data_IF_667429795139
#
_entry.id   IF_667429795139
#
_cell.length_a   1.000
_cell.length_b   1.000
_cell.length_c   1.000
_cell.angle_alpha   90.00
_cell.angle_beta   90.00
_cell.angle_gamma   90.00
#
_symmetry.space_group_name_H-M   'P 1'
#
loop_
_entity.id
_entity.type
_entity.pdbx_description
1 polymer ?
#
# COMPACT_ATOMS: atom_id res chain seq x y z
N UNK A 1 -6.88 -15.75 -65.77
CA UNK A 1 -7.72 -16.97 -65.77
C UNK A 1 -6.63 -17.58 -65.81
N UNK A 2 -6.61 -18.99 -64.65
CA UNK A 2 -8.01 -19.39 -65.11
C UNK A 2 -8.81 -19.87 -63.79
N UNK A 3 -10.14 -20.50 -63.70
CA UNK A 3 -10.91 -20.54 -62.36
C UNK A 3 -10.73 -21.50 -61.18
N UNK A 4 -11.54 -21.63 -60.58
CA UNK A 4 -11.08 -22.71 -59.51
C UNK A 4 -11.31 -23.76 -59.16
N UNK A 5 -10.34 -24.77 -58.47
CA UNK A 5 -11.03 -26.36 -58.19
C UNK A 5 -11.62 -26.41 -57.01
N UNK A 6 -13.11 -27.13 -56.63
CA UNK A 6 -14.10 -27.31 -55.42
C UNK A 6 -13.10 -28.32 -54.83
N UNK A 7 -13.37 -28.48 -53.52
CA UNK A 7 -12.84 -29.54 -52.68
C UNK A 7 -14.19 -29.86 -51.74
N UNK A 8 -14.13 -31.44 -51.69
CA UNK A 8 -15.47 -31.89 -51.25
C UNK A 8 -15.39 -31.87 -49.79
N UNK A 9 -16.57 -31.45 -49.17
CA UNK A 9 -17.10 -31.84 -47.69
C UNK A 9 -16.66 -33.47 -47.22
N UNK A 10 -16.35 -33.21 -45.96
CA UNK A 10 -16.60 -34.59 -45.86
C UNK A 10 -16.77 -34.65 -43.27
N UNK A 11 -18.32 -35.40 -43.39
CA UNK A 11 -18.74 -35.30 -42.51
C UNK A 11 -17.98 -36.17 -41.20
N UNK A 12 -17.71 -36.00 -39.96
CA UNK A 12 -17.40 -36.61 -38.82
C UNK A 12 -18.36 -37.42 -38.39
N UNK A 13 -18.26 -38.85 -37.80
CA UNK A 13 -18.96 -39.33 -37.30
C UNK A 13 -19.73 -39.61 -36.09
N UNK A 14 -20.73 -40.16 -35.68
CA UNK A 14 -21.47 -39.93 -34.44
C UNK A 14 -21.06 -40.61 -33.76
N UNK A 15 -20.59 -40.66 -32.76
CA UNK A 15 -20.80 -41.12 -31.09
C UNK A 15 -22.01 -41.76 -30.46
N UNK A 16 -22.47 -42.78 -30.16
CA UNK A 16 -23.55 -43.42 -29.94
C UNK A 16 -23.39 -43.59 -28.43
N UNK A 17 -23.91 -42.77 -27.16
CA UNK A 17 -24.41 -42.70 -26.30
C UNK A 17 -25.05 -44.42 -25.49
N UNK A 18 -24.17 -45.53 -25.22
CA UNK A 18 -24.54 -46.10 -24.51
C UNK A 18 -25.08 -45.89 -23.14
N UNK A 19 -26.25 -46.28 -22.52
CA UNK A 19 -26.91 -46.50 -21.03
C UNK A 19 -26.65 -46.99 -20.44
N UNK A 20 -26.01 -48.25 -19.69
CA UNK A 20 -26.19 -48.69 -18.90
C UNK A 20 -26.64 -48.73 -17.40
N UNK A 21 -27.57 -48.98 -17.24
CA UNK A 21 -28.72 -49.22 -15.83
C UNK A 21 -27.77 -50.55 -14.91
N UNK A 22 -27.36 -50.39 -13.95
CA UNK A 22 -27.24 -51.46 -12.83
C UNK A 22 -28.30 -51.43 -12.08
N UNK A 23 -28.82 -52.80 -11.54
CA UNK A 23 -30.72 -52.68 -10.69
C UNK A 23 -30.15 -52.55 -9.32
N UNK A 24 -31.19 -52.44 -8.30
CA UNK A 24 -31.59 -52.47 -7.09
C UNK A 24 -31.54 -53.76 -6.45
N UNK A 25 -30.53 -54.23 -5.68
CA UNK A 25 -30.85 -55.40 -4.78
C UNK A 25 -31.83 -54.90 -3.20
N UNK A 26 -32.50 -55.59 -2.70
CA UNK A 26 -33.06 -55.04 -1.76
C UNK A 26 -32.69 -55.27 -0.38
N UNK A 27 -33.13 -54.85 0.52
CA UNK A 27 -32.96 -54.24 1.87
C UNK A 27 -33.82 -55.88 2.75
N UNK A 28 -32.68 -56.52 3.69
CA UNK A 28 -32.93 -57.31 4.97
C UNK A 28 -33.14 -57.05 6.11
N UNK A 29 -34.20 -56.66 6.86
CA UNK A 29 -34.00 -56.16 8.50
C UNK A 29 -34.26 -57.36 9.45
N UNK A 30 -32.99 -58.25 9.93
CA UNK A 30 -32.92 -58.62 11.30
C UNK A 30 -31.60 -58.81 11.21
N UNK A 31 -30.81 -58.39 12.20
CA UNK A 31 -30.23 -58.86 13.10
C UNK A 31 -29.56 -57.66 15.09
N UNK A 32 -29.11 -58.10 15.91
CA UNK A 32 -29.78 -57.50 16.99
C UNK A 32 -28.76 -56.62 17.80
N UNK A 33 -29.10 -55.87 18.36
CA UNK A 33 -28.09 -54.80 19.58
C UNK A 33 -26.88 -55.67 20.68
N UNK A 34 -25.62 -55.51 20.78
CA UNK A 34 -24.83 -55.86 21.32
C UNK A 34 -24.52 -54.54 22.43
N UNK A 35 -24.62 -54.97 23.48
CA UNK A 35 -24.87 -54.35 24.70
C UNK A 35 -23.48 -54.75 25.12
N UNK A 36 -22.84 -53.09 25.37
CA UNK A 36 -21.21 -53.36 26.23
C UNK A 36 -21.58 -53.51 27.69
N UNK A 37 -20.48 -54.22 28.49
CA UNK A 37 -20.63 -53.88 29.73
C UNK A 37 -19.48 -52.80 30.50
N UNK A 38 -20.14 -52.19 31.30
CA UNK A 38 -18.84 -51.12 32.00
C UNK A 38 -17.57 -51.73 33.16
N UNK A 39 -16.49 -50.99 33.41
CA UNK A 39 -15.72 -50.99 34.49
C UNK A 39 -14.59 -51.44 34.46
N UNK A 40 -13.27 -50.67 35.09
CA UNK A 40 -12.77 -50.89 36.03
C UNK A 40 -11.23 -49.81 36.07
N UNK A 41 -11.38 -49.53 37.23
CA UNK A 41 -10.57 -48.39 37.67
C UNK A 41 -9.40 -49.34 37.99
N UNK A 42 -7.87 -49.27 37.58
CA UNK A 42 -6.84 -49.28 38.51
C UNK A 42 -5.51 -48.17 38.41
N UNK A 43 -5.27 -47.63 39.45
CA UNK A 43 -4.08 -46.71 39.18
C UNK A 43 -2.62 -47.35 39.54
N UNK A 44 -1.70 -47.11 39.05
CA UNK A 44 -0.82 -47.18 39.35
C UNK A 44 0.65 -45.81 38.47
N UNK A 45 1.17 -45.41 39.44
CA UNK A 45 1.64 -44.59 39.51
C UNK A 45 3.48 -44.84 38.89
N UNK A 46 3.84 -44.26 37.82
CA UNK A 46 5.41 -44.52 38.13
C UNK A 46 6.08 -42.94 36.78
N UNK A 47 7.10 -42.34 38.01
CA UNK A 47 7.45 -41.12 37.20
C UNK A 47 8.28 -41.24 36.30
N UNK A 48 8.41 -40.39 35.49
CA UNK A 48 9.42 -40.21 34.34
C UNK A 48 9.34 -38.24 34.12
N UNK A 49 10.36 -37.54 34.47
CA UNK A 49 10.58 -36.30 34.16
C UNK A 49 10.43 -35.98 32.33
N UNK A 50 9.08 -35.22 32.02
CA UNK A 50 9.60 -34.40 30.73
C UNK A 50 9.88 -33.11 31.08
N UNK A 51 11.36 -32.47 30.39
CA UNK A 51 11.54 -31.33 30.60
C UNK A 51 10.95 -30.57 29.83
N UNK A 52 9.81 -29.91 30.63
CA UNK A 52 9.10 -28.80 29.73
C UNK A 52 9.59 -28.09 28.70
N UNK A 53 9.79 -28.26 27.41
CA UNK A 53 9.85 -27.03 26.52
C UNK A 53 8.82 -26.06 26.32
N UNK A 54 8.98 -25.14 27.33
CA UNK A 54 7.85 -24.05 27.00
C UNK A 54 8.27 -23.62 25.42
N UNK A 55 7.04 -24.12 24.97
CA UNK A 55 6.59 -23.59 23.55
C UNK A 55 6.03 -22.45 23.87
N UNK A 56 7.04 -21.07 23.37
CA UNK A 56 6.71 -20.30 23.35
C UNK A 56 5.21 -19.84 22.36
N UNK A 57 3.83 -19.23 22.85
CA UNK A 57 2.92 -19.47 22.40
C UNK A 57 2.78 -18.12 21.46
N UNK A 58 3.02 -18.54 20.22
CA UNK A 58 3.30 -17.93 19.40
C UNK A 58 1.77 -17.30 18.70
N UNK A 59 1.81 -16.10 19.03
CA UNK A 59 -0.01 -15.10 18.90
C UNK A 59 0.25 -15.62 17.24
N UNK A 60 0.20 -15.74 16.62
CA UNK A 60 0.94 -15.58 14.95
C UNK A 60 -0.33 -17.37 14.61
N UNK A 61 -0.17 -18.08 15.59
CA UNK A 61 -1.13 -19.55 15.41
C UNK A 61 -2.29 -19.80 15.37
N UNK A 62 -3.12 -18.92 16.12
CA UNK A 62 -4.30 -18.50 16.59
C UNK A 62 -4.82 -17.97 15.41
N UNK A 63 -4.56 -18.06 14.33
CA UNK A 63 -5.97 -17.32 13.15
C UNK A 63 -6.60 -18.22 12.10
N UNK A 64 -6.33 -19.58 12.28
CA UNK A 64 -6.77 -20.37 11.17
C UNK A 64 -8.12 -21.11 11.18
N UNK A 65 -9.07 -20.54 12.19
CA UNK A 65 -10.30 -21.36 12.70
C UNK A 65 -11.34 -20.22 11.52
N UNK A 66 -11.88 -20.08 10.54
CA UNK A 66 -12.75 -20.10 9.42
C UNK A 66 -13.73 -18.71 9.78
N UNK A 67 -13.44 -17.60 9.62
CA UNK A 67 -13.85 -16.43 9.32
C UNK A 67 -13.06 -15.44 8.65
N UNK A 68 -12.81 -15.28 7.48
CA UNK A 68 -12.32 -13.80 7.10
C UNK A 68 -10.93 -13.33 7.96
N UNK A 69 -9.74 -14.33 8.03
CA UNK A 69 -8.86 -13.82 8.87
C UNK A 69 -7.82 -12.88 8.36
N UNK A 70 -7.19 -12.31 9.00
CA UNK A 70 -5.89 -11.77 9.07
C UNK A 70 -5.19 -11.98 7.90
N UNK A 71 -4.63 -11.48 6.68
CA UNK A 71 -3.77 -11.85 5.51
C UNK A 71 -2.19 -11.73 6.30
N UNK A 72 -1.60 -12.53 6.72
CA UNK A 72 -0.13 -11.94 7.08
C UNK A 72 0.70 -11.40 5.84
N UNK A 73 0.46 -11.85 5.00
CA UNK A 73 1.59 -11.11 3.31
C UNK A 73 0.71 -10.06 3.35
N UNK A 74 -0.32 -9.64 3.73
CA UNK A 74 -0.59 -7.85 3.54
C UNK A 74 -0.21 -7.53 4.27
N UNK A 75 0.01 -7.84 5.82
CA UNK A 75 0.67 -6.74 6.75
C UNK A 75 2.58 -6.72 6.65
N UNK A 76 2.96 -7.68 5.75
CA UNK A 76 4.10 -7.99 5.32
C UNK A 76 4.51 -6.64 4.58
N UNK A 77 3.64 -6.79 3.26
CA UNK A 77 3.70 -5.99 2.11
C UNK A 77 3.49 -4.31 2.82
N UNK A 78 2.98 -4.41 3.68
CA UNK A 78 2.31 -2.59 4.36
C UNK A 78 3.89 -3.02 5.04
N UNK A 79 4.45 -3.66 5.60
CA UNK A 79 5.83 -3.04 6.32
C UNK A 79 6.71 -3.27 5.41
N UNK A 80 6.64 -3.43 4.23
CA UNK A 80 7.94 -3.09 3.20
C UNK A 80 7.82 -2.05 2.89
N UNK A 81 6.64 -1.09 2.79
CA UNK A 81 6.42 -0.29 2.32
C UNK A 81 6.69 0.48 3.07
N UNK A 82 6.21 0.70 3.99
CA UNK A 82 6.65 1.28 5.33
C UNK A 82 7.83 1.33 5.62
N UNK A 83 9.22 0.51 5.39
CA UNK A 83 10.06 0.27 5.52
C UNK A 83 11.35 0.86 4.52
N UNK A 84 10.53 0.99 3.50
CA UNK A 84 10.99 1.96 1.96
C UNK A 84 10.33 3.13 2.17
N UNK A 85 9.57 3.64 2.65
CA UNK A 85 9.32 5.22 2.39
C UNK A 85 10.54 5.62 3.66
N UNK A 86 10.52 5.22 4.78
CA UNK A 86 11.33 5.39 5.48
C UNK A 86 12.49 5.56 5.53
N UNK A 87 12.89 4.49 4.98
CA UNK A 87 14.33 4.86 3.95
C UNK A 87 14.66 5.75 3.20
N UNK A 88 13.44 6.18 1.83
CA UNK A 88 13.70 7.07 0.72
C UNK A 88 13.17 8.86 1.34
N UNK A 89 12.79 9.02 2.15
CA UNK A 89 12.48 10.40 2.76
C UNK A 89 13.50 10.55 4.25
N UNK A 90 14.50 9.79 4.50
CA UNK A 90 15.30 10.12 5.44
C UNK A 90 16.95 9.92 4.99
N UNK A 91 17.46 10.40 4.00
CA UNK A 91 18.97 10.23 3.35
C UNK A 91 19.46 11.03 4.47
N UNK A 92 20.72 10.42 4.92
CA UNK A 92 21.69 11.60 4.94
C UNK A 92 21.85 12.70 4.65
N UNK A 93 22.24 13.14 3.43
CA UNK A 93 22.69 13.96 2.11
C UNK A 93 21.41 13.88 1.26
N UNK A 94 20.84 15.00 0.95
CA UNK A 94 19.93 14.81 -0.02
C UNK A 94 21.04 14.84 -1.40
N UNK A 95 21.88 15.42 -1.07
CA UNK A 95 22.89 15.94 -2.73
C UNK A 95 23.51 14.62 -3.39
N UNK A 96 23.18 13.65 -2.34
CA UNK A 96 23.88 12.08 -2.60
C UNK A 96 23.42 11.18 -2.64
N UNK A 97 22.49 10.70 -3.20
CA UNK A 97 21.44 9.64 -3.29
C UNK A 97 21.67 8.79 -4.45
N UNK A 98 21.91 7.22 -4.29
CA UNK A 98 21.21 6.76 -5.34
C UNK A 98 20.37 6.94 -6.11
N UNK A 99 20.07 6.89 -7.46
CA UNK A 99 19.53 6.49 -8.34
C UNK A 99 17.91 5.86 -8.16
N UNK A 100 17.83 4.98 -7.37
CA UNK A 100 16.51 4.47 -7.23
C UNK A 100 15.82 4.32 -6.02
N UNK A 101 16.55 5.31 -4.81
CA UNK A 101 16.31 5.90 -3.88
C UNK A 101 15.72 7.71 -4.05
N UNK A 102 16.10 7.75 -5.45
CA UNK A 102 15.42 9.45 -5.77
C UNK A 102 14.25 9.46 -6.31
N UNK A 103 13.23 10.35 -6.64
CA UNK A 103 12.29 10.80 -7.42
C UNK A 103 12.61 10.62 -8.71
N UNK A 104 11.93 10.89 -9.33
CA UNK A 104 12.35 11.24 -10.80
C UNK A 104 11.91 12.41 -11.19
N UNK A 105 12.25 13.46 -11.93
CA UNK A 105 12.61 14.69 -11.72
C UNK A 105 10.87 14.94 -12.01
N UNK A 106 10.43 15.13 -13.00
CA UNK A 106 9.37 15.03 -13.65
C UNK A 106 8.53 13.71 -14.46
N UNK A 107 8.62 14.26 -15.49
CA UNK A 107 8.32 12.25 -16.39
C UNK A 107 9.05 11.39 -15.79
N UNK A 108 8.42 10.49 -15.70
CA UNK A 108 9.17 8.95 -15.90
C UNK A 108 8.44 8.46 -14.15
N UNK A 109 9.35 7.38 -13.86
CA UNK A 109 9.43 6.81 -12.59
C UNK A 109 10.34 6.06 -12.07
N UNK A 110 10.83 5.92 -11.06
CA UNK A 110 11.90 5.03 -10.23
C UNK A 110 11.24 4.46 -8.83
N UNK A 111 11.93 3.22 -9.28
CA UNK A 111 11.56 2.23 -7.34
C UNK A 111 11.22 3.19 -6.65
N UNK A 112 11.51 4.72 -5.64
CA UNK A 112 10.94 4.91 -4.96
C UNK A 112 9.76 5.69 -5.39
N UNK A 113 9.45 6.06 -6.28
CA UNK A 113 8.08 6.63 -6.70
C UNK A 113 6.71 5.61 -6.80
N UNK A 114 7.18 4.20 -6.44
CA UNK A 114 6.03 3.10 -6.57
C UNK A 114 5.53 3.27 -5.07
N UNK A 115 6.59 3.60 -4.05
CA UNK A 115 5.79 3.34 -2.72
C UNK A 115 4.86 3.61 -2.89
N UNK A 116 4.53 5.27 -2.57
CA UNK A 116 2.76 6.17 -2.26
C UNK A 116 1.63 4.92 -2.99
N UNK A 117 1.46 4.88 -4.05
CA UNK A 117 0.73 3.87 -5.19
C UNK A 117 0.14 2.46 -3.99
N UNK A 118 1.92 2.11 -3.92
CA UNK A 118 1.76 0.86 -3.16
C UNK A 118 1.01 1.09 -1.70
N UNK A 119 1.28 2.15 -1.14
CA UNK A 119 0.39 2.26 0.14
C UNK A 119 -1.08 2.29 -0.08
N UNK A 120 -1.43 3.36 -0.72
CA UNK A 120 -3.12 3.30 -1.78
C UNK A 120 -3.38 2.32 -1.49
N UNK A 121 -2.99 1.14 -2.86
CA UNK A 121 -3.10 0.12 -2.99
C UNK A 121 -3.58 -0.92 -1.78
N UNK A 122 -2.73 -1.26 -0.62
CA UNK A 122 -2.71 -1.57 0.44
C UNK A 122 -4.62 -1.14 1.42
N UNK A 123 -4.44 0.26 1.21
CA UNK A 123 -5.73 0.52 1.98
C UNK A 123 -7.36 0.21 1.10
N UNK A 124 -6.93 0.15 0.10
CA UNK A 124 -8.04 -0.45 -0.93
C UNK A 124 -8.19 -2.14 -0.65
N UNK A 125 -7.21 -2.74 -0.48
CA UNK A 125 -7.43 -4.21 -0.34
C UNK A 125 -7.44 -4.60 1.44
N UNK A 126 -7.13 -3.40 2.41
CA UNK A 126 -7.28 -3.72 3.77
C UNK A 126 -8.84 -3.47 4.10
N UNK A 127 -9.25 -2.57 3.36
CA UNK A 127 -10.68 -2.17 3.24
C UNK A 127 -11.82 -3.06 2.98
N UNK A 128 -11.67 -3.78 2.25
CA UNK A 128 -12.45 -5.33 1.97
C UNK A 128 -12.38 -6.07 2.79
N UNK A 129 -11.02 -6.77 3.58
CA UNK A 129 -10.71 -7.51 4.72
C UNK A 129 -11.68 -6.70 5.88
N UNK A 130 -11.55 -5.29 6.31
CA UNK A 130 -12.06 -4.79 7.22
C UNK A 130 -13.84 -4.94 7.11
N UNK A 131 -14.29 -4.69 5.84
CA UNK A 131 -15.87 -4.72 6.00
C UNK A 131 -16.22 -6.14 6.02
N UNK A 132 -15.50 -7.35 5.40
CA UNK A 132 -15.62 -8.58 5.11
C UNK A 132 -16.22 -9.08 6.95
N UNK A 133 -14.92 -8.54 7.82
CA UNK A 133 -14.89 -8.93 9.24
C UNK A 133 -15.95 -8.26 9.95
N UNK A 134 -16.00 -7.22 9.47
CA UNK A 134 -16.77 -6.14 10.18
C UNK A 134 -18.69 -6.74 9.74
N UNK A 135 -19.37 -6.87 8.80
CA UNK A 135 -20.40 -6.88 8.32
C UNK A 135 -20.43 -8.56 8.85
N UNK A 136 -19.71 -9.95 8.67
CA UNK A 136 -19.62 -10.84 9.59
C UNK A 136 -19.88 -10.79 10.69
N UNK A 137 -19.67 -10.06 11.34
CA UNK A 137 -19.89 -9.77 12.70
C UNK A 137 -21.71 -8.60 13.36
N UNK A 138 -21.98 -8.77 11.95
CA UNK A 138 -23.51 -8.06 11.90
C UNK A 138 -23.29 -6.72 12.01
N UNK A 139 -22.45 -6.00 11.82
CA UNK A 139 -22.54 -4.29 10.94
C UNK A 139 -23.42 -3.64 10.35
N UNK A 140 -23.95 -3.31 10.78
CA UNK A 140 -25.06 -2.19 9.40
C UNK A 140 -23.94 -1.66 8.89
N UNK A 141 -24.37 -1.19 7.34
CA UNK A 141 -24.05 -0.24 6.87
C UNK A 141 -23.16 1.21 7.09
N UNK A 142 -24.02 1.59 8.28
CA UNK A 142 -24.12 2.91 8.64
C UNK A 142 -23.04 3.02 9.64
N UNK A 143 -23.08 1.78 10.22
CA UNK A 143 -21.61 1.98 11.29
C UNK A 143 -20.59 1.87 10.74
N UNK A 144 -20.38 1.12 9.66
CA UNK A 144 -19.22 1.28 8.67
C UNK A 144 -19.21 2.35 8.02
N UNK A 145 -19.87 2.72 7.54
CA UNK A 145 -19.98 4.34 7.27
C UNK A 145 -19.28 5.80 8.49
N UNK A 146 -20.08 5.10 9.13
CA UNK A 146 -19.15 5.76 10.31
C UNK A 146 -17.60 5.70 10.76
N UNK A 147 -17.74 4.37 11.43
CA UNK A 147 -16.32 4.14 11.48
C UNK A 147 -15.22 4.83 9.76
N UNK A 148 -15.51 4.59 8.79
CA UNK A 148 -14.67 4.83 8.08
C UNK A 148 -14.19 6.92 8.23
N UNK A 149 -15.68 7.54 8.27
CA UNK A 149 -15.78 8.77 8.40
C UNK A 149 -14.80 9.43 9.51
N UNK A 150 -15.33 8.36 10.94
CA UNK A 150 -14.05 8.84 11.93
C UNK A 150 -12.60 8.27 11.45
N UNK A 151 -12.26 7.45 10.75
CA UNK A 151 -11.07 6.57 10.92
C UNK A 151 -10.05 7.89 9.59
N UNK A 152 -10.86 8.15 8.85
CA UNK A 152 -10.45 9.66 7.50
C UNK A 152 -10.28 10.76 8.57
N UNK A 153 -11.03 11.23 9.34
CA UNK A 153 -10.92 12.22 10.08
C UNK A 153 -10.08 12.15 10.86
N UNK A 154 -9.41 10.99 12.13
CA UNK A 154 -8.38 11.02 12.46
C UNK A 154 -6.94 10.82 11.80
N UNK A 155 -6.80 10.45 10.62
CA UNK A 155 -5.59 9.89 10.10
C UNK A 155 -4.94 11.45 9.27
N UNK A 156 -6.68 12.39 8.60
CA UNK A 156 -6.63 13.57 7.76
C UNK A 156 -5.92 14.31 9.34
N UNK A 157 -6.41 14.18 10.19
CA UNK A 157 -6.17 15.62 11.59
C UNK A 157 -4.38 14.84 11.75
N UNK A 158 -3.93 13.87 12.05
CA UNK A 158 -2.72 13.58 12.10
C UNK A 158 -1.77 13.82 11.17
N UNK A 159 -1.81 14.44 9.75
CA UNK A 159 -1.45 14.82 8.67
C UNK A 159 -1.33 16.25 8.75
N UNK A 160 -2.64 17.05 9.23
CA UNK A 160 -2.33 18.11 9.68
C UNK A 160 -1.38 18.86 10.43
N UNK A 161 -1.45 18.10 11.36
CA UNK A 161 -0.48 18.07 12.63
C UNK A 161 0.87 17.94 12.13
N UNK A 162 1.03 16.88 11.82
CA UNK A 162 2.24 16.84 10.84
C UNK A 162 3.14 17.80 10.18
N UNK A 163 2.33 18.12 9.37
CA UNK A 163 2.58 19.59 8.30
C UNK A 163 2.32 21.21 9.36
N UNK A 164 1.94 20.77 10.22
CA UNK A 164 2.18 22.07 11.77
C UNK A 164 3.19 22.10 12.51
N UNK A 165 3.81 20.97 12.37
CA UNK A 165 4.50 20.84 13.71
C UNK A 165 6.01 21.41 12.96
N UNK A 166 6.94 22.34 14.01
CA UNK A 166 6.65 22.74 15.71
C UNK A 166 5.94 23.79 15.39
N UNK A 167 5.87 24.40 14.19
CA UNK A 167 5.43 26.11 14.34
C UNK A 167 4.15 26.56 14.23
N UNK A 168 3.30 25.48 13.81
CA UNK A 168 1.61 25.50 13.37
C UNK A 168 1.31 27.01 13.19
N UNK A 169 2.10 27.54 11.81
CA UNK A 169 2.19 28.82 11.54
C UNK A 169 0.53 28.58 10.20
N UNK A 170 -0.99 28.71 11.15
CA UNK A 170 -2.06 28.25 10.52
C UNK A 170 -2.21 29.31 9.26
N UNK A 171 -1.50 30.20 8.91
CA UNK A 171 -1.51 31.40 7.80
C UNK A 171 -1.01 31.00 6.01
N UNK A 172 0.37 29.67 6.44
CA UNK A 172 0.81 29.51 5.67
C UNK A 172 1.00 27.79 5.95
N UNK A 173 0.05 27.08 6.49
CA UNK A 173 -0.26 25.63 7.00
C UNK A 173 -0.28 25.04 5.71
N UNK A 174 0.64 24.01 4.88
CA UNK A 174 0.04 23.38 4.09
C UNK A 174 -1.16 22.25 4.48
N UNK A 175 -2.26 22.32 3.13
CA UNK A 175 -3.10 21.48 3.68
C UNK A 175 -2.91 20.36 2.77
N UNK A 176 -2.71 20.22 1.74
CA UNK A 176 -2.58 18.61 1.52
C UNK A 176 -1.17 17.79 2.00
N UNK A 177 -1.82 16.95 1.78
CA UNK A 177 -0.30 15.93 1.76
C UNK A 177 -0.25 14.44 1.75
N UNK A 178 0.68 13.62 2.51
CA UNK A 178 0.12 12.09 1.72
C UNK A 178 -0.72 11.63 2.97
N UNK A 179 -0.90 11.73 4.40
CA UNK A 179 -1.83 11.18 4.98
C UNK A 179 -3.30 12.24 4.76
N UNK A 180 -3.89 13.23 4.28
CA UNK A 180 -4.64 13.81 3.94
C UNK A 180 -5.08 13.26 2.72
N UNK A 181 -4.24 12.86 1.52
CA UNK A 181 -4.41 12.30 0.48
C UNK A 181 -5.33 11.16 0.71
N UNK A 182 -4.10 9.70 1.40
CA UNK A 182 -4.77 8.78 1.95
C UNK A 182 -6.23 9.24 2.53
N UNK A 183 -6.71 9.31 3.45
CA UNK A 183 -7.50 9.99 4.18
C UNK A 183 -8.75 10.32 3.33
N UNK A 184 -8.96 10.79 2.53
CA UNK A 184 -9.35 11.18 1.19
C UNK A 184 -9.89 10.34 0.22
N UNK A 185 -8.45 9.92 -0.12
CA UNK A 185 -8.76 8.79 -0.71
C UNK A 185 -9.83 7.42 0.01
N UNK A 186 -9.19 7.25 1.08
CA UNK A 186 -9.69 6.06 1.64
C UNK A 186 -11.47 5.72 1.67
N UNK A 187 -11.86 7.37 2.68
CA UNK A 187 -13.51 7.80 2.90
C UNK A 187 -14.09 7.72 1.45
N UNK A 188 -13.59 8.41 0.07
CA UNK A 188 -14.52 8.54 -0.93
C UNK A 188 -14.66 6.87 -1.50
N UNK A 189 -13.48 6.30 -1.53
CA UNK A 189 -13.42 4.92 -1.85
C UNK A 189 -14.36 4.30 -1.55
N UNK A 190 -14.55 4.11 0.17
CA UNK A 190 -15.11 3.27 0.75
C UNK A 190 -16.48 3.91 0.54
N UNK A 191 -16.92 5.12 0.68
CA UNK A 191 -18.65 5.67 0.22
C UNK A 191 -19.09 5.09 -0.96
N UNK A 192 -17.98 4.91 -2.46
CA UNK A 192 -18.52 4.23 -3.63
C UNK A 192 -18.32 2.93 -3.22
N UNK A 193 -17.80 2.06 -2.69
CA UNK A 193 -17.92 0.51 -2.51
C UNK A 193 -19.54 0.26 -1.17
N UNK A 194 -19.56 1.01 -0.53
CA UNK A 194 -20.50 0.94 0.17
C UNK A 194 -21.97 0.88 -0.64
N UNK A 195 -22.52 2.37 -1.59
CA UNK A 195 -23.28 2.21 -2.25
C UNK A 195 -23.02 1.20 -3.42
N UNK A 196 -22.26 1.16 -3.76
CA UNK A 196 -22.08 -0.23 -4.88
C UNK A 196 -22.40 -1.71 -4.72
N UNK A 197 -22.44 -2.08 -3.92
CA UNK A 197 -22.91 -3.35 -2.77
C UNK A 197 -23.36 -2.63 -1.90
N UNK A 198 -24.25 -2.20 -1.65
CA UNK A 198 -25.55 -2.04 -0.98
C UNK A 198 -26.41 -3.07 -0.42
N UNK A 199 -26.61 -3.66 -1.83
CA UNK A 199 -27.54 -5.09 -1.60
C UNK A 199 -26.47 -6.61 -1.79
N UNK A 200 -25.65 -6.73 -1.58
CA UNK A 200 -24.43 -7.56 -1.37
C UNK A 200 -23.62 -7.68 -0.14
N UNK A 201 -23.39 -6.51 0.73
CA UNK A 201 -22.65 -6.37 1.67
C UNK A 201 -22.71 -7.47 2.68
N UNK A 202 -23.94 -8.20 2.99
CA UNK A 202 -23.66 -9.29 3.81
C UNK A 202 -22.92 -10.99 2.62
N UNK A 203 -22.83 -10.98 1.47
CA UNK A 203 -22.59 -11.78 0.56
C UNK A 203 -20.98 -11.69 0.33
N UNK A 204 -20.41 -13.00 -0.07
CA UNK A 204 -18.96 -12.74 -0.50
C UNK A 204 -19.32 -11.93 -2.37
N UNK A 205 -18.28 -10.94 -2.25
CA UNK A 205 -17.99 -10.46 -3.35
C UNK A 205 -17.98 -11.31 -4.46
N UNK A 206 -19.30 -10.82 -5.73
CA UNK A 206 -19.47 -11.86 -6.78
C UNK A 206 -18.59 -10.67 -8.20
N UNK A 207 -18.32 -11.47 -9.31
CA UNK A 207 -17.89 -10.72 -10.47
C UNK A 207 -18.59 -9.77 -10.94
N UNK A 208 -20.03 -9.61 -10.69
CA UNK A 208 -21.16 -8.85 -10.79
C UNK A 208 -21.02 -7.41 -9.85
N UNK A 209 -20.58 -7.36 -8.67
CA UNK A 209 -20.17 -6.57 -7.32
C UNK A 209 -19.20 -5.57 -7.81
N UNK A 210 -18.01 -6.14 -8.83
CA UNK A 210 -17.03 -5.69 -9.65
C UNK A 210 -17.13 -4.79 -10.49
N UNK A 211 -18.34 -4.54 -11.15
CA UNK A 211 -18.45 -4.27 -12.54
C UNK A 211 -18.84 -2.07 -12.56
N UNK A 212 -19.96 -1.85 -11.03
CA UNK A 212 -19.95 -0.81 -10.30
C UNK A 212 -18.23 0.41 -10.27
N UNK A 213 -17.19 -1.03 -9.73
CA UNK A 213 -16.42 -0.29 -9.37
C UNK A 213 -15.52 -0.15 -10.56
N UNK A 214 -15.16 -1.14 -11.21
CA UNK A 214 -14.49 -1.02 -12.51
C UNK A 214 -14.64 0.15 -13.24
N UNK A 215 -16.25 0.56 -13.60
CA UNK A 215 -16.64 1.45 -13.80
C UNK A 215 -16.73 2.84 -13.67
N UNK A 216 -16.50 2.95 -12.22
CA UNK A 216 -16.07 4.17 -12.08
C UNK A 216 -14.18 4.36 -11.67
N UNK A 217 -13.89 3.21 -11.65
CA UNK A 217 -12.28 3.42 -11.95
C UNK A 217 -11.94 4.17 -13.44
N UNK A 218 -12.91 3.38 -14.60
CA UNK A 218 -12.59 3.98 -16.08
C UNK A 218 -12.87 5.36 -15.87
N UNK A 219 -14.24 6.13 -15.80
CA UNK A 219 -14.20 6.72 -15.36
C UNK A 219 -13.17 8.34 -14.76
N UNK A 220 -12.89 7.77 -13.93
CA UNK A 220 -11.95 8.77 -13.20
C UNK A 220 -10.92 8.48 -13.85
N UNK A 221 -10.03 7.64 -14.27
CA UNK A 221 -8.64 7.67 -14.90
C UNK A 221 -8.91 8.33 -16.30
N UNK A 222 -10.16 7.81 -17.04
CA UNK A 222 -10.19 8.06 -18.63
C UNK A 222 -10.78 9.78 -18.76
N UNK A 223 -11.76 10.20 -17.63
CA UNK A 223 -12.12 11.82 -17.60
C UNK A 223 -11.15 12.67 -16.67
N UNK A 224 -10.21 12.24 -16.29
CA UNK A 224 -8.70 12.92 -15.77
C UNK A 224 -7.65 12.99 -16.36
N UNK A 225 -7.49 11.92 -17.65
CA UNK A 225 -6.74 12.24 -18.92
C UNK A 225 -6.88 13.04 -19.42
N UNK A 226 -8.83 12.94 -19.37
CA UNK A 226 -9.52 14.32 -20.96
C UNK A 226 -9.48 14.94 -20.54
N UNK A 227 -9.29 15.81 -18.96
CA UNK A 227 -9.83 17.06 -18.10
C UNK A 227 -8.17 17.22 -18.51
N UNK A 228 -6.88 17.19 -18.12
CA UNK A 228 -5.59 17.48 -18.55
C UNK A 228 -5.57 17.76 -19.52
N UNK A 229 -6.00 16.99 -20.54
CA UNK A 229 -5.59 17.00 -22.19
C UNK A 229 -6.03 17.83 -23.25
N UNK A 230 -7.48 18.53 -22.37
CA UNK A 230 -8.46 19.06 -23.44
C UNK A 230 -9.14 20.47 -22.68
N UNK A 231 -9.01 20.60 -21.35
CA UNK A 231 -9.35 22.10 -20.38
C UNK A 231 -8.49 22.21 -20.75
N UNK A 232 -8.34 24.10 -21.46
CA UNK A 232 -7.45 24.56 -21.46
C UNK A 232 -7.02 25.71 -20.15
N UNK A 233 -5.98 25.85 -19.85
CA UNK A 233 -5.19 27.02 -18.72
C UNK A 233 -5.02 28.08 -19.03
N UNK A 234 -5.07 29.54 -18.72
CA UNK A 234 -5.19 30.44 -19.20
C UNK A 234 -3.78 30.48 -18.90
N UNK A 235 -3.18 31.51 -19.86
CA UNK A 235 -1.58 31.62 -20.37
C UNK A 235 -1.19 30.43 -20.66
N UNK A 236 -1.69 28.93 -20.93
CA UNK A 236 -1.06 28.10 -20.90
C UNK A 236 -1.37 26.94 -22.32
N UNK A 237 -2.30 27.28 -22.56
CA UNK A 237 -3.12 26.17 -23.45
C UNK A 237 -3.75 24.94 -22.98
N UNK A 238 -4.57 24.30 -23.95
CA UNK A 238 -5.09 22.90 -23.36
C UNK A 238 -3.92 21.78 -23.39
N UNK A 239 -3.67 20.53 -22.52
CA UNK A 239 -2.73 19.37 -22.68
C UNK A 239 -1.01 19.83 -22.35
N UNK A 240 -1.08 21.12 -21.64
CA UNK A 240 -0.37 21.56 -21.20
C UNK A 240 0.22 20.67 -19.25
N UNK A 241 1.63 19.92 -19.71
CA UNK A 241 1.94 19.38 -18.64
C UNK A 241 3.00 19.45 -17.72
N UNK A 242 3.80 20.82 -18.05
CA UNK A 242 4.64 21.37 -17.37
C UNK A 242 4.19 21.17 -15.90
N UNK A 243 5.07 21.52 -15.22
CA UNK A 243 5.14 21.89 -13.77
C UNK A 243 4.18 22.90 -13.11
N UNK A 244 4.40 24.39 -14.12
CA UNK A 244 3.45 25.59 -13.81
C UNK A 244 2.36 25.72 -14.81
N UNK A 245 2.25 25.00 -15.71
CA UNK A 245 1.31 25.11 -16.94
C UNK A 245 0.23 24.17 -17.15
N UNK A 246 0.02 23.14 -16.07
CA UNK A 246 -0.79 22.14 -16.01
C UNK A 246 -2.34 22.55 -15.03
N UNK A 247 -3.18 21.90 -15.89
CA UNK A 247 -4.66 21.91 -14.96
C UNK A 247 -4.70 22.03 -13.70
N UNK A 248 -3.84 21.24 -13.31
CA UNK A 248 -3.69 20.28 -11.58
C UNK A 248 -3.05 21.40 -10.86
N UNK A 249 -1.95 21.72 -11.36
CA UNK A 249 -1.29 23.29 -10.64
C UNK A 249 -1.93 24.66 -10.85
N UNK A 250 -2.99 24.92 -11.80
CA UNK A 250 -4.19 25.66 -11.75
C UNK A 250 -4.93 25.76 -10.75
N UNK A 251 -5.55 24.67 -10.79
CA UNK A 251 -6.22 24.61 -9.85
C UNK A 251 -6.13 24.03 -8.45
N UNK A 252 -4.84 23.70 -7.84
CA UNK A 252 -4.08 24.14 -6.90
C UNK A 252 -3.77 25.54 -6.37
N UNK A 253 -3.42 26.33 -7.28
CA UNK A 253 -3.00 27.96 -6.83
C UNK A 253 -4.19 28.20 -6.81
N UNK A 254 -5.38 28.18 -6.88
CA UNK A 254 -6.84 28.65 -7.04
C UNK A 254 -7.77 28.57 -5.94
N UNK A 255 -7.32 26.79 -5.40
CA UNK A 255 -8.14 26.49 -4.40
C UNK A 255 -7.46 27.18 -3.18
N UNK A 256 -6.02 26.35 -3.00
CA UNK A 256 -5.12 26.50 -1.96
C UNK A 256 -4.33 27.79 -1.41
N UNK A 257 -4.06 28.49 -2.69
CA UNK A 257 -3.26 29.76 -2.51
C UNK A 257 -2.10 29.41 -1.38
N UNK A 258 -2.06 30.44 -0.48
CA UNK A 258 -1.13 30.11 0.31
C UNK A 258 -0.86 28.77 1.14
N UNK A 259 -1.45 27.62 1.24
CA UNK A 259 -1.25 26.89 1.39
C UNK A 259 -1.22 25.20 0.68
N UNK A 260 -0.07 25.59 0.04
CA UNK A 260 0.71 24.98 -1.00
C UNK A 260 1.90 24.35 -0.39
N UNK A 261 2.42 23.21 -0.69
CA UNK A 261 3.82 23.16 -0.39
C UNK A 261 4.82 23.80 -0.74
N UNK A 262 5.79 24.04 -0.12
CA UNK A 262 6.55 25.45 0.21
C UNK A 262 8.07 24.94 -0.87
N UNK A 263 8.56 24.07 -1.10
CA UNK A 263 9.64 23.56 -1.82
C UNK A 263 8.74 23.95 -3.38
N UNK A 264 7.68 23.75 -3.87
CA UNK A 264 7.23 24.16 -5.41
C UNK A 264 6.52 25.33 -5.22
N UNK A 265 5.63 26.26 -4.69
CA UNK A 265 4.70 27.40 -4.03
C UNK A 265 3.80 26.77 -5.21
N UNK A 266 4.04 27.01 -6.67
CA UNK A 266 3.01 27.04 -7.44
C UNK A 266 1.86 25.44 -7.75
N UNK A 267 2.32 24.24 -7.26
CA UNK A 267 1.70 23.04 -7.00
C UNK A 267 1.82 22.22 -6.22
N UNK A 268 1.00 21.14 -5.49
CA UNK A 268 1.20 20.18 -4.76
C UNK A 268 1.26 18.76 -5.31
N UNK A 269 2.40 18.19 -5.17
CA UNK A 269 1.66 16.90 -5.92
C UNK A 269 0.62 16.17 -4.96
N UNK A 270 -0.56 16.60 -3.80
CA UNK A 270 -1.15 15.95 -3.23
C UNK A 270 -2.57 16.66 -3.41
N UNK A 271 -2.24 17.49 -4.54
CA UNK A 271 -3.46 18.52 -5.04
C UNK A 271 -4.75 18.14 -4.88
N UNK A 272 -5.78 18.97 -4.65
CA UNK A 272 -7.11 18.48 -4.83
C UNK A 272 -7.56 17.52 -6.58
N UNK A 273 -7.04 18.06 -7.37
CA UNK A 273 -7.16 17.07 -9.17
C UNK A 273 -6.88 16.05 -9.18
N UNK A 274 -5.39 15.90 -8.97
CA UNK A 274 -4.40 14.39 -8.68
C UNK A 274 -5.02 13.51 -7.75
N UNK A 275 -5.99 13.78 -6.83
CA UNK A 275 -6.40 13.09 -6.08
C UNK A 275 -7.62 12.17 -7.04
N UNK A 276 -8.17 12.60 -7.65
CA UNK A 276 -9.29 11.76 -8.48
C UNK A 276 -8.63 10.30 -9.16
N UNK A 277 -7.40 10.16 -9.82
CA UNK A 277 -6.30 9.32 -10.23
C UNK A 277 -6.14 8.21 -9.25
N UNK A 278 -5.76 9.31 -7.88
CA UNK A 278 -5.41 8.48 -6.72
C UNK A 278 -6.54 7.69 -5.76
N UNK A 279 -7.97 7.86 -6.14
CA UNK A 279 -9.00 7.48 -5.74
C UNK A 279 -9.11 5.94 -6.57
N UNK A 280 -8.65 6.19 -8.06
CA UNK A 280 -9.06 4.84 -8.32
C UNK A 280 -8.06 3.85 -7.78
N UNK A 281 -6.84 4.21 -7.81
CA UNK A 281 -5.42 3.61 -7.18
C UNK A 281 -5.99 2.87 -5.87
N UNK A 282 -6.70 3.45 -5.08
CA UNK A 282 -7.69 2.80 -3.86
C UNK A 282 -8.52 1.94 -4.17
N UNK A 283 -9.65 2.08 -5.36
CA UNK A 283 -10.50 1.01 -6.19
C UNK A 283 -10.31 -0.19 -6.35
N UNK A 284 -8.76 -0.08 -7.25
CA UNK A 284 -8.06 -1.36 -8.04
C UNK A 284 -7.87 -2.05 -6.81
N UNK A 285 -7.02 -1.52 -5.75
CA UNK A 285 -6.81 -2.25 -4.60
C UNK A 285 -7.83 -2.95 -3.70
N UNK A 286 -9.33 -2.29 -4.50
CA UNK A 286 -10.50 -2.93 -3.27
C UNK A 286 -10.53 -4.12 -4.54
N UNK A 287 -10.30 -4.10 -5.59
CA UNK A 287 -11.12 -5.29 -6.89
C UNK A 287 -9.52 -6.72 -6.36
N UNK A 288 -8.59 -6.28 -6.11
CA UNK A 288 -7.70 -7.03 -5.37
C UNK A 288 -7.91 -7.94 -4.16
N UNK A 289 -8.45 -7.10 -3.18
CA UNK A 289 -9.41 -7.70 -1.68
C UNK A 289 -9.87 -8.52 -2.46
N UNK A 290 -11.02 -8.27 -3.38
CA UNK A 290 -12.29 -9.12 -3.92
C UNK A 290 -11.63 -10.31 -3.78
N UNK A 291 -10.59 -10.23 -4.97
CA UNK A 291 -9.65 -11.31 -5.61
C UNK A 291 -9.60 -12.46 -4.69
N UNK A 292 -8.73 -11.53 -3.60
CA UNK A 292 -7.88 -12.30 -1.99
C UNK A 292 -8.66 -13.23 -1.62
N UNK A 293 -10.16 -12.77 -1.25
CA UNK A 293 -11.04 -13.04 -0.61
C UNK A 293 -12.36 -14.25 -0.90
N UNK A 294 -11.96 -14.17 -2.56
CA UNK A 294 -12.65 -15.17 -3.10
C UNK A 294 -12.23 -16.11 -2.83
N UNK A 295 -12.98 -17.11 -2.98
CA UNK A 295 -13.10 -18.67 -2.81
C UNK A 295 -12.00 -19.51 -3.75
N UNK A 296 -11.43 -19.12 -4.31
CA UNK A 296 -10.28 -19.83 -5.49
C UNK A 296 -9.32 -20.29 -4.57
N UNK A 297 -8.64 -21.35 -5.19
CA UNK A 297 -7.37 -21.70 -4.78
C UNK A 297 -5.97 -21.16 -4.60
N UNK A 298 -5.65 -21.14 -3.88
CA UNK A 298 -3.90 -19.89 -3.32
C UNK A 298 -3.43 -19.95 -4.46
N UNK A 299 -3.08 -20.65 -5.05
CA UNK A 299 -2.04 -20.59 -6.75
C UNK A 299 -2.70 -20.36 -7.51
N UNK A 300 -4.45 -20.24 -7.76
CA UNK A 300 -5.08 -19.53 -8.87
C UNK A 300 -5.03 -18.28 -8.62
N UNK A 301 -5.14 -17.93 -7.36
CA UNK A 301 -4.98 -16.18 -6.75
C UNK A 301 -3.71 -15.41 -7.04
N UNK A 302 -2.11 -16.55 -6.96
CA UNK A 302 -1.45 -15.51 -7.22
C UNK A 302 -1.03 -15.89 -8.49
N UNK A 303 -1.70 -17.13 -8.99
CA UNK A 303 -1.45 -16.55 -11.34
C UNK A 303 -2.26 -15.41 -11.58
N UNK A 304 -3.45 -15.41 -10.87
CA UNK A 304 -4.21 -14.33 -11.46
C UNK A 304 -3.68 -13.01 -11.53
N UNK A 305 -3.28 -13.06 -9.73
CA UNK A 305 -2.27 -11.25 -9.80
C UNK A 305 -1.26 -11.29 -10.02
N UNK A 306 -0.34 -11.77 -10.55
CA UNK A 306 0.88 -12.07 -11.10
C UNK A 306 0.62 -11.70 -13.43
N UNK A 307 -0.52 -12.79 -13.43
CA UNK A 307 -0.91 -12.19 -14.82
C UNK A 307 -1.16 -10.80 -15.08
N UNK A 308 -2.30 -10.32 -14.44
CA UNK A 308 -3.12 -9.41 -14.19
C UNK A 308 -1.83 -7.92 -13.93
N UNK A 309 -0.92 -8.48 -12.72
CA UNK A 309 -0.36 -7.64 -12.11
C UNK A 309 0.74 -7.20 -13.69
N UNK A 310 1.58 -7.93 -14.09
CA UNK A 310 2.16 -8.00 -15.63
C UNK A 310 1.47 -7.52 -16.77
N UNK A 311 0.25 -7.16 -17.10
CA UNK A 311 -0.64 -6.94 -18.45
C UNK A 311 -0.59 -5.63 -17.43
N UNK A 312 -0.87 -5.20 -16.63
CA UNK A 312 -1.19 -3.60 -15.73
C UNK A 312 0.22 -3.23 -16.28
N UNK A 313 1.27 -3.75 -15.80
CA UNK A 313 2.78 -3.15 -16.15
C UNK A 313 3.08 -2.74 -17.41
N UNK A 314 2.72 -4.00 -18.26
CA UNK A 314 2.48 -3.65 -20.09
C UNK A 314 2.03 -2.76 -19.83
N UNK A 315 0.34 -2.05 -20.31
CA UNK A 315 -0.41 -1.52 -20.51
C UNK A 315 -0.17 -0.16 -20.21
N UNK A 316 0.37 0.09 -18.59
CA UNK A 316 0.91 1.37 -18.21
C UNK A 316 2.36 1.83 -19.04
N UNK A 317 2.90 1.28 -19.10
CA UNK A 317 4.18 1.42 -19.91
C UNK A 317 3.73 1.98 -21.53
N UNK A 318 2.61 1.54 -22.26
CA UNK A 318 2.12 1.51 -23.29
C UNK A 318 1.34 2.92 -23.42
N UNK A 319 0.36 3.27 -22.31
CA UNK A 319 0.17 4.26 -22.26
C UNK A 319 0.78 5.34 -21.75
N UNK A 320 2.17 5.62 -21.31
CA UNK A 320 2.99 6.54 -21.36
C UNK A 320 3.18 7.39 -22.42
N UNK A 321 3.20 6.72 -23.96
CA UNK A 321 3.19 7.28 -24.92
C UNK A 321 2.17 8.25 -25.37
N UNK A 322 0.88 8.55 -24.76
CA UNK A 322 -0.25 9.12 -25.10
C UNK A 322 -0.44 10.17 -23.89
N UNK A 323 -0.45 9.55 -22.46
CA UNK A 323 -0.29 10.47 -20.95
C UNK A 323 0.97 9.70 -20.67
N UNK A 324 2.02 10.53 -19.89
CA UNK A 324 3.43 10.71 -19.52
C UNK A 324 3.18 10.02 -18.29
N UNK A 325 3.83 9.17 -17.83
CA UNK A 325 3.98 8.62 -16.14
C UNK A 325 4.73 9.86 -15.56
N UNK A 326 4.14 10.34 -14.58
CA UNK A 326 4.16 11.46 -14.34
C UNK A 326 3.58 10.94 -12.58
N UNK A 327 4.28 11.12 -11.47
CA UNK A 327 3.76 10.88 -10.15
C UNK A 327 3.13 11.91 -9.56
N UNK A 328 3.60 12.98 -9.71
CA UNK A 328 3.28 14.82 -9.36
C UNK A 328 1.82 14.65 -9.79
N UNK A 329 1.21 14.65 -10.72
CA UNK A 329 0.65 14.68 -11.55
C UNK A 329 -0.41 13.49 -11.39
N UNK A 330 -0.17 12.41 -10.89
CA UNK A 330 -0.64 10.90 -10.61
C UNK A 330 -1.56 10.57 -11.79
N UNK A 331 -0.54 10.55 -12.82
CA UNK A 331 -1.50 9.63 -14.37
C UNK A 331 -1.61 9.19 -14.65
N UNK A 332 -3.06 9.08 -14.94
CA UNK A 332 -3.85 7.33 -15.43
C UNK A 332 -2.43 6.33 -15.83
N UNK A 333 -1.81 6.65 -16.41
CA UNK A 333 -0.50 5.75 -16.91
C UNK A 333 0.16 5.17 -15.76
N UNK A 334 0.38 6.52 -15.12
CA UNK A 334 0.82 6.01 -13.41
C UNK A 334 0.63 5.18 -13.00
N UNK A 335 -0.91 5.18 -12.46
CA UNK A 335 -1.85 4.53 -11.73
C UNK A 335 -2.10 3.30 -12.56
N UNK A 336 -2.39 2.89 -13.63
CA UNK A 336 -1.98 1.17 -14.16
C UNK A 336 -0.94 0.94 -13.85
N UNK A 337 0.56 1.54 -14.34
CA UNK A 337 1.69 0.98 -13.71
C UNK A 337 1.92 0.59 -12.45
N UNK A 338 1.83 1.49 -11.72
CA UNK A 338 1.86 0.97 -10.22
C UNK A 338 0.91 0.35 -9.64
N UNK A 339 0.08 0.36 -9.97
CA UNK A 339 -1.20 -1.38 -9.73
C UNK A 339 -0.13 -2.51 -10.15
N UNK A 340 0.23 -2.89 -11.07
CA UNK A 340 0.70 -3.41 -12.02
C UNK A 340 2.28 -4.30 -10.75
N UNK A 341 2.72 -3.36 -10.66
CA UNK A 341 3.99 -3.51 -9.62
C UNK A 341 3.32 -4.02 -7.87
N UNK A 342 2.37 -2.86 -7.78
CA UNK A 342 1.60 -3.75 -6.79
C UNK A 342 0.67 -4.82 -5.99
N UNK A 343 0.44 -5.33 -7.14
CA UNK A 343 -0.24 -6.82 -7.75
C UNK A 343 1.10 -8.08 -7.72
N UNK A 344 2.26 -7.49 -8.29
CA UNK A 344 3.26 -8.57 -8.55
C UNK A 344 3.98 -8.55 -7.10
N UNK A 345 4.58 -7.30 -6.16
CA UNK A 345 5.39 -7.62 -4.68
C UNK A 345 3.92 -8.21 -3.86
N UNK A 346 2.79 -7.87 -3.74
CA UNK A 346 1.56 -8.56 -3.02
C UNK A 346 1.81 -9.87 -3.68
N UNK A 347 1.87 -10.39 -4.67
CA UNK A 347 1.79 -12.03 -4.77
C UNK A 347 3.05 -12.62 -4.52
N UNK A 348 3.80 -11.84 -4.34
CA UNK A 348 5.43 -12.31 -3.68
C UNK A 348 4.94 -12.82 -2.48
N UNK A 349 4.61 -11.71 -2.15
CA UNK A 349 4.65 -11.94 -0.32
C UNK A 349 3.47 -12.72 -0.30
N UNK A 350 2.00 -12.80 -0.78
CA UNK A 350 1.33 -13.57 -0.67
C UNK A 350 2.14 -14.77 -1.03
N UNK A 351 2.58 -15.79 -1.73
CA UNK A 351 3.50 -16.59 -2.03
C UNK A 351 4.04 -17.40 -1.26
N UNK A 352 5.50 -16.81 -0.55
CA UNK A 352 5.94 -16.53 0.45
C UNK A 352 5.26 -17.04 1.44
N UNK A 353 4.58 -15.80 1.99
CA UNK A 353 4.42 -16.21 3.05
C UNK A 353 3.20 -17.34 3.52
N UNK A 354 1.96 -17.33 2.80
CA UNK A 354 0.84 -18.17 2.72
C UNK A 354 0.91 -19.38 2.14
N UNK A 355 1.49 -19.38 1.01
CA UNK A 355 1.89 -20.71 0.19
C UNK A 355 3.03 -21.40 0.69
N UNK A 356 4.41 -20.89 0.67
CA UNK A 356 5.59 -21.20 1.23
C UNK A 356 5.71 -21.49 2.54
N UNK A 357 5.55 -20.83 3.41
CA UNK A 357 4.75 -20.76 4.84
C UNK A 357 6.39 -20.30 5.70
N UNK A 358 7.11 -19.73 4.79
CA UNK A 358 8.55 -18.72 5.09
C UNK A 358 8.34 -17.51 5.70
N UNK A 359 8.18 -17.35 6.97
CA UNK A 359 8.17 -16.36 7.71
C UNK A 359 8.70 -15.72 7.95
N UNK A 360 10.35 -16.01 8.34
CA UNK A 360 11.48 -15.60 9.83
C UNK A 360 11.65 -14.37 8.98
N UNK A 361 11.73 -14.01 7.75
CA UNK A 361 12.45 -12.79 6.86
C UNK A 361 11.61 -12.00 6.77
N UNK A 362 10.43 -12.08 6.72
CA UNK A 362 9.33 -11.25 7.40
C UNK A 362 8.83 -10.43 8.54
N UNK A 363 9.11 -11.20 9.66
CA UNK A 363 9.44 -10.80 10.91
C UNK A 363 9.58 -8.86 10.91
N UNK A 364 10.73 -8.27 10.51
CA UNK A 364 10.97 -7.22 10.99
C UNK A 364 9.76 -6.29 10.14
N UNK A 365 9.17 -6.44 8.79
CA UNK A 365 8.55 -6.24 8.20
C UNK A 365 6.94 -6.18 8.51
N UNK A 366 6.92 -7.47 9.25
CA UNK A 366 5.16 -8.00 10.29
C UNK A 366 5.38 -6.92 11.48
N UNK A 367 6.59 -6.42 11.78
CA UNK A 367 6.37 -5.36 13.03
C UNK A 367 5.89 -3.79 12.65
N UNK A 368 6.56 -3.64 11.26
CA UNK A 368 6.25 -2.21 10.70
C UNK A 368 4.49 -2.17 10.22
N UNK A 369 4.56 -3.59 9.91
CA UNK A 369 2.78 -3.69 9.09
C UNK A 369 2.05 -3.06 9.75
N UNK A 370 2.42 -4.10 11.19
CA UNK A 370 0.74 -3.59 12.52
C UNK A 370 1.27 -2.31 13.10
N UNK A 371 1.96 -1.46 13.21
CA UNK A 371 1.38 -0.06 13.53
C UNK A 371 2.22 0.75 12.56
N UNK A 372 1.61 0.76 11.11
CA UNK A 372 2.15 1.46 9.61
C UNK A 372 1.55 2.84 10.33
N UNK A 373 0.87 3.54 10.84
CA UNK A 373 0.49 4.84 11.34
C UNK A 373 0.94 5.51 11.88
N UNK A 374 1.54 4.93 13.21
CA UNK A 374 2.30 5.40 14.45
C UNK A 374 3.89 5.06 13.40
N UNK A 375 4.43 4.58 13.35
CA UNK A 375 5.58 4.39 12.71
C UNK A 375 5.68 5.40 11.75
N UNK A 376 5.19 5.52 11.06
CA UNK A 376 5.13 6.94 9.74
C UNK A 376 4.98 8.25 10.74
N UNK A 377 4.03 8.15 11.50
CA UNK A 377 4.48 9.75 11.78
C UNK A 377 5.28 9.82 13.35
N UNK A 378 5.85 9.28 13.48
CA UNK A 378 7.11 8.92 14.46
C UNK A 378 8.11 9.16 13.27
N UNK A 379 8.30 8.51 12.09
CA UNK A 379 9.51 8.81 11.56
C UNK A 379 9.30 9.96 10.90
N UNK A 380 8.29 11.03 10.80
CA UNK A 380 7.92 12.30 10.16
C UNK A 380 8.45 13.35 11.52
N UNK A 381 8.08 12.95 12.45
CA UNK A 381 8.19 13.36 13.37
C UNK A 381 9.45 13.73 14.08
N UNK A 382 10.29 12.63 14.44
CA UNK A 382 11.72 13.04 14.56
C UNK A 382 12.38 13.33 13.24
N UNK A 383 12.41 13.33 12.21
CA UNK A 383 13.35 13.74 11.06
C UNK A 383 12.77 15.59 11.11
N UNK A 384 11.77 15.87 11.60
CA UNK A 384 11.42 17.44 11.56
C UNK A 384 11.91 18.08 13.02
N UNK A 385 11.97 17.20 13.83
CA UNK A 385 12.59 17.42 15.16
C UNK A 385 14.27 18.02 14.79
N UNK A 386 14.91 16.85 14.65
CA UNK A 386 16.10 16.69 14.04
C UNK A 386 16.36 17.81 13.06
N UNK A 387 15.67 18.27 12.23
CA UNK A 387 15.93 19.50 10.85
C UNK A 387 16.22 20.74 12.16
N UNK A 388 14.76 20.79 12.95
CA UNK A 388 14.44 22.05 13.57
C UNK A 388 15.47 22.17 14.50
N UNK A 389 16.08 21.57 15.65
CA UNK A 389 16.83 21.97 16.45
C UNK A 389 18.41 21.96 15.70
N UNK A 390 18.63 23.26 16.15
CA UNK A 390 19.73 24.01 15.67
C UNK A 390 20.91 24.20 16.51
N UNK A 391 22.15 23.60 16.48
CA UNK A 391 23.51 23.51 17.20
C UNK A 391 23.86 24.84 17.05
N UNK A 392 24.95 25.47 17.63
CA UNK A 392 25.77 26.67 17.04
C UNK A 392 26.91 25.76 16.85
N UNK A 393 27.89 25.86 15.86
CA UNK A 393 29.10 25.16 15.50
C UNK A 393 29.98 26.32 15.14
N UNK A 394 30.78 26.31 14.81
CA UNK A 394 32.30 26.84 14.26
C UNK A 394 32.17 26.26 13.02
N UNK A 395 31.86 27.25 11.84
CA UNK A 395 32.13 26.43 10.39
C UNK A 395 33.45 27.20 10.02
N UNK A 396 34.57 26.41 9.26
CA UNK A 396 35.30 27.24 8.81
C UNK A 396 34.67 28.27 7.71
N UNK A 397 35.22 29.65 7.33
CA UNK A 397 34.95 30.10 6.99
C UNK A 397 34.86 30.14 5.29
N UNK A 398 33.99 30.36 4.62
CA UNK A 398 34.17 29.82 3.49
C UNK A 398 34.82 31.35 2.43
N UNK A 399 35.85 31.16 2.93
CA UNK A 399 36.62 32.57 2.19
C UNK A 399 37.91 32.43 1.62
N UNK A 400 38.57 32.99 0.79
CA UNK A 400 39.00 32.83 -0.39
C UNK A 400 40.53 32.64 0.41
N UNK A 401 41.80 32.02 0.32
CA UNK A 401 43.19 31.45 0.78
C UNK A 401 43.52 33.01 1.69
N UNK A 402 43.09 34.40 1.33
CA UNK A 402 43.83 35.47 1.45
C UNK A 402 42.92 36.16 2.89
N UNK A 403 42.05 36.01 2.90
CA UNK A 403 40.78 36.25 4.09
C UNK A 403 41.36 35.37 5.39
N UNK A 404 41.99 36.48 6.49
CA UNK A 404 42.67 35.67 7.86
C UNK A 404 40.87 35.06 7.96
N UNK A 405 41.29 33.43 8.56
CA UNK A 405 39.88 32.65 8.20
C UNK A 405 39.51 32.93 10.33
N UNK A 406 38.63 33.90 10.37
CA UNK A 406 38.22 33.73 11.36
C UNK A 406 36.97 32.82 11.49
N UNK A 407 37.03 32.06 12.27
CA UNK A 407 35.56 30.91 11.93
C UNK A 407 34.35 31.60 12.44
N UNK A 408 33.54 31.44 11.38
CA UNK A 408 31.93 32.24 11.74
C UNK A 408 31.31 31.09 12.69
N UNK A 409 30.67 31.21 13.60
CA UNK A 409 29.14 30.70 14.14
C UNK A 409 28.44 30.72 13.01
N UNK A 410 27.96 29.48 12.61
CA UNK A 410 27.63 28.67 11.69
C UNK A 410 25.89 28.04 12.88
N UNK A 411 24.78 28.06 12.52
CA UNK A 411 23.98 27.27 13.06
C UNK A 411 23.31 26.21 11.87
N UNK A 412 23.47 24.85 12.51
CA UNK A 412 23.69 23.67 11.78
C UNK A 412 22.60 22.66 12.46
N UNK A 413 21.74 22.23 11.78
CA UNK A 413 20.90 20.95 12.10
C UNK A 413 21.24 19.83 13.15
N UNK A 414 20.22 19.83 13.52
CA UNK A 414 21.02 18.14 14.66
C UNK A 414 21.46 17.12 13.57
N UNK A 415 20.66 17.45 12.55
CA UNK A 415 21.05 15.99 11.34
C UNK A 415 21.63 16.77 10.67
N UNK A 416 22.19 16.97 10.19
CA UNK A 416 23.60 17.54 9.38
C UNK A 416 24.34 17.23 10.04
N UNK A 417 24.25 17.72 11.72
CA UNK A 417 25.32 17.52 12.66
C UNK A 417 25.79 15.96 12.45
N UNK A 418 24.49 15.12 13.06
CA UNK A 418 25.05 13.85 13.25
C UNK A 418 25.39 13.55 12.03
N UNK A 419 24.99 13.57 11.21
CA UNK A 419 25.03 13.17 9.45
C UNK A 419 27.11 13.43 9.07
N UNK A 420 26.92 14.62 9.19
CA UNK A 420 28.93 14.99 8.87
C UNK A 420 29.99 14.38 9.52
N UNK A 421 29.17 14.58 11.11
CA UNK A 421 30.37 14.37 12.29
C UNK A 421 30.56 12.49 12.71
N UNK A 422 29.59 11.84 12.25
CA UNK A 422 29.21 10.26 12.41
C UNK A 422 29.44 9.33 10.91
N UNK A 423 28.95 9.80 9.87
CA UNK A 423 28.36 8.95 8.71
C UNK A 423 29.20 9.51 7.99
N UNK A 424 29.32 10.57 7.55
CA UNK A 424 30.61 11.17 5.96
C UNK A 424 31.85 10.91 6.27
N UNK A 425 32.37 10.54 7.25
CA UNK A 425 33.73 10.80 7.51
C UNK A 425 34.00 8.68 7.25
N UNK A 426 32.99 7.93 7.05
CA UNK A 426 33.00 6.39 6.96
C UNK A 426 33.02 5.91 5.61
N UNK A 427 32.31 6.75 4.57
CA UNK A 427 31.94 6.05 3.13
C UNK A 427 32.38 6.84 2.62
N UNK A 428 32.29 6.99 0.80
CA UNK A 428 31.43 7.84 0.15
C UNK A 428 30.16 8.03 0.21
N UNK A 429 30.58 9.63 -0.23
CA UNK A 429 28.84 10.49 0.17
C UNK A 429 27.38 9.81 -0.32
N UNK A 430 27.06 9.04 -1.08
CA UNK A 430 26.09 7.84 -1.44
C UNK A 430 26.06 7.16 -0.40
N UNK A 431 26.93 6.26 -0.36
CA UNK A 431 27.07 5.26 0.93
C UNK A 431 27.17 5.73 2.54
N UNK A 432 27.91 6.65 2.60
CA UNK A 432 27.04 7.56 3.70
C UNK A 432 25.57 8.07 3.95
N UNK A 433 25.35 8.45 2.57
CA UNK A 433 24.06 9.10 2.67
C UNK A 433 22.64 7.86 3.56
N UNK A 434 23.40 6.25 2.83
CA UNK A 434 22.59 5.36 2.74
C UNK A 434 22.45 4.76 4.10
N UNK A 435 23.99 5.00 4.23
CA UNK A 435 24.09 4.12 5.72
C UNK A 435 23.40 4.70 7.24
N UNK A 436 23.29 6.21 7.05
CA UNK A 436 22.41 6.81 7.77
C UNK A 436 21.14 6.35 7.56
N UNK A 437 20.40 6.61 6.43
CA UNK A 437 18.83 6.35 6.30
C UNK A 437 18.90 5.09 6.43
N UNK A 438 19.97 3.77 6.68
CA UNK A 438 19.28 2.47 6.97
C UNK A 438 19.86 2.53 8.86
N UNK A 439 20.13 3.32 9.27
CA UNK A 439 20.52 3.93 10.84
C UNK A 439 19.11 4.12 10.98
N UNK A 440 18.58 5.00 10.54
CA UNK A 440 17.17 5.78 10.80
C UNK A 440 15.96 4.16 10.80
N UNK A 441 15.92 3.94 9.71
CA UNK A 441 14.85 2.77 9.54
C UNK A 441 14.95 1.72 10.71
N UNK A 442 16.46 1.23 11.33
CA UNK A 442 16.95 0.57 12.41
C UNK A 442 15.97 0.90 13.68
N UNK A 443 16.63 2.29 13.91
CA UNK A 443 15.80 3.00 14.81
C UNK A 443 14.02 2.99 15.17
N UNK A 444 13.91 3.12 13.68
CA UNK A 444 12.14 2.94 13.97
C UNK A 444 11.71 1.56 14.32
N UNK A 445 12.10 0.87 13.16
CA UNK A 445 12.67 -0.40 13.92
C UNK A 445 12.34 -1.11 15.55
N UNK A 446 13.29 -0.72 15.81
CA UNK A 446 13.60 -0.82 17.43
C UNK A 446 12.82 -0.17 18.50
N UNK A 447 11.92 0.98 17.68
CA UNK A 447 10.36 2.03 18.91
C UNK A 447 9.58 0.52 18.32
N UNK A 448 9.39 0.82 17.16
CA UNK A 448 8.11 -0.12 16.71
C UNK A 448 8.10 -1.81 17.16
N UNK A 449 9.49 -2.04 17.21
CA UNK A 449 9.65 -3.84 18.36
C UNK A 449 9.37 -3.82 19.21
N UNK A 450 9.57 -2.57 20.34
CA UNK A 450 9.39 -2.56 21.56
C UNK A 450 7.65 -2.52 21.83
N UNK A 451 7.33 -1.65 21.09
CA UNK A 451 5.68 -1.37 21.20
C UNK A 451 4.86 -3.13 20.63
N UNK A 452 5.85 -3.48 19.68
CA UNK A 452 4.90 -5.14 19.10
C UNK A 452 4.96 -6.23 20.49
N UNK A 453 6.18 -5.97 21.42
CA UNK A 453 6.81 -7.18 22.18
C UNK A 453 6.00 -7.02 23.60
N UNK A 454 5.30 -5.31 23.49
CA UNK A 454 4.27 -5.16 24.92
C UNK A 454 2.90 -5.34 24.16
N UNK A 455 2.79 -6.11 23.32
CA UNK A 455 1.53 -5.75 22.67
C UNK A 455 0.67 -5.01 22.38
N UNK A 456 1.37 -3.64 22.66
CA UNK A 456 0.52 -2.56 22.06
C UNK A 456 -0.04 -1.69 20.71
N UNK A 457 -1.02 -2.24 20.20
CA UNK A 457 -1.27 -1.89 18.82
C UNK A 457 -2.05 -0.70 18.71
N UNK A 458 -1.59 0.30 18.34
CA UNK A 458 -2.60 1.47 17.50
C UNK A 458 -3.03 1.46 16.66
N UNK A 459 -4.50 0.93 16.95
CA UNK A 459 -5.34 0.66 15.66
C UNK A 459 -6.32 1.73 15.78
N UNK A 460 -6.11 3.19 14.55
CA UNK A 460 -7.02 3.85 13.94
C UNK A 460 -8.04 3.56 13.02
#
# INVERSE_FOLDING_TARGET
MPAPRSVASTTPPQYHRRTRRSPIAPTDPSAPAVVSPPGENTASSANAGEVGTIAADDPISRGNAAGAGRLVSLDVFRGLTIAAMILVNNPGDWGHIYWPLGHAPWHGWTPTDLIFPFFLSIVGVSMVFSFAARSGRGAAPAQLARHVLWRSGVIFAVGLFLNGFPRFHLAKLRIPGVLQRIAVCYLIAALIVLVARRRSLNRQPAMRDAAPVLAVIFVLLVGYWALMTFVPVPGYGAGNLTPQGNLAAYIDRALLGGHLWSQTRNWDPEGPLSTLPAIATVLIGVLVGDWLCSRHAPQLKTYGLFFVGGAFVFLGRLLDTFFPINKNLWTSSYVILTAGFAMILLTVCYWLVEIRGTRRWAEPFLVFGTNALFVYAFSELLAISLDFLKLTMEQPAACPPDCGASAVLGRVSLHSYIYNRFFAPLASPENASLLFALCFVLLCLGVNWLLYRRRIFLKI
#
